data_IF_035300802618
#
_entry.id   IF_035300802618
#
_cell.length_a   1.000
_cell.length_b   1.000
_cell.length_c   1.000
_cell.angle_alpha   90.00
_cell.angle_beta   90.00
_cell.angle_gamma   90.00
#
_symmetry.space_group_name_H-M   'P 1'
#
loop_
_entity.id
_entity.type
_entity.pdbx_description
1 polymer ?
#
# COMPACT_ATOMS: atom_id res chain seq x y z
N UNK A 1 -2.53 -15.08 1.87
CA UNK A 1 -1.90 -14.01 2.53
C UNK A 1 -2.46 -13.47 3.64
N UNK A 2 -3.13 -13.32 4.93
CA UNK A 2 -4.25 -13.21 5.72
C UNK A 2 -4.20 -12.07 5.76
N UNK A 3 -5.14 -11.24 6.02
CA UNK A 3 -5.63 -9.73 6.25
C UNK A 3 -4.84 -9.26 7.55
N UNK A 4 -4.79 -10.45 8.55
CA UNK A 4 -4.01 -10.23 10.30
C UNK A 4 -2.43 -9.87 9.97
N UNK A 5 -2.28 -10.57 9.07
CA UNK A 5 -0.57 -10.44 8.93
C UNK A 5 -0.43 -9.14 8.53
N UNK A 6 -1.22 -8.20 7.77
CA UNK A 6 -0.90 -7.42 6.80
C UNK A 6 -1.37 -6.10 7.84
N UNK A 7 -2.35 -6.75 8.91
CA UNK A 7 -3.09 -5.35 9.90
C UNK A 7 -2.01 -5.34 11.08
N UNK A 8 -0.83 -6.32 11.40
CA UNK A 8 -0.11 -6.41 11.90
C UNK A 8 1.22 -5.52 11.71
N UNK A 9 1.49 -5.69 10.41
CA UNK A 9 2.77 -5.04 9.56
C UNK A 9 2.81 -2.84 10.01
N UNK A 10 0.90 -2.43 9.97
CA UNK A 10 0.90 -1.68 10.12
C UNK A 10 1.43 -0.92 11.53
N UNK A 11 1.61 -2.16 12.70
CA UNK A 11 2.44 -1.51 13.91
C UNK A 11 3.45 -1.27 13.74
N UNK A 12 4.22 -1.86 12.95
CA UNK A 12 5.63 -1.52 12.48
C UNK A 12 6.19 -0.33 11.71
N UNK A 13 4.79 0.77 11.49
CA UNK A 13 5.03 1.67 10.65
C UNK A 13 5.48 2.83 11.71
N UNK A 14 6.16 4.08 11.53
CA UNK A 14 6.08 5.37 12.30
C UNK A 14 4.78 6.41 11.90
N UNK A 15 4.44 6.77 13.05
CA UNK A 15 2.92 7.16 12.76
C UNK A 15 2.77 8.07 11.54
N UNK A 16 4.16 9.11 10.85
CA UNK A 16 4.22 9.29 10.18
C UNK A 16 4.41 8.58 8.76
N UNK A 17 5.11 7.78 8.64
CA UNK A 17 4.90 6.60 7.55
C UNK A 17 3.34 5.84 7.83
N UNK A 18 2.81 6.12 8.67
CA UNK A 18 1.40 5.12 8.57
C UNK A 18 0.73 6.16 7.75
N UNK A 19 0.45 7.74 8.06
CA UNK A 19 -0.22 8.61 7.67
C UNK A 19 0.31 8.78 6.32
N UNK A 20 1.89 8.50 5.35
CA UNK A 20 1.98 8.49 4.49
C UNK A 20 1.38 7.25 3.53
N UNK A 21 0.95 6.40 4.24
CA UNK A 21 0.63 5.09 3.69
C UNK A 21 -0.42 4.97 3.83
N UNK A 22 -1.17 5.75 4.77
CA UNK A 22 -2.82 5.90 4.01
C UNK A 22 -2.87 6.81 2.66
N UNK A 23 -2.50 8.01 2.83
CA UNK A 23 -2.30 8.47 1.65
C UNK A 23 -2.41 8.50 0.21
N UNK A 24 -1.18 7.33 -0.23
CA UNK A 24 -0.88 6.55 -0.89
C UNK A 24 -1.97 5.30 -1.28
N UNK A 25 -2.79 4.53 -0.26
CA UNK A 25 -3.52 3.90 -0.49
C UNK A 25 -4.66 4.42 -1.11
N UNK A 26 -5.45 5.63 -0.30
CA UNK A 26 -6.63 6.44 -0.61
C UNK A 26 -6.86 6.33 -2.47
N UNK A 27 -5.29 6.69 -3.55
CA UNK A 27 -5.72 6.82 -4.49
C UNK A 27 -4.87 5.54 -5.37
N UNK A 28 -5.15 4.02 -4.80
CA UNK A 28 -4.22 3.06 -5.06
C UNK A 28 -4.95 2.52 -5.95
N UNK A 29 -4.78 2.00 -7.64
CA UNK A 29 -5.85 1.26 -8.28
C UNK A 29 -5.22 -0.26 -7.82
N UNK A 30 -3.89 -0.22 -7.24
CA UNK A 30 -3.63 -1.60 -7.95
C UNK A 30 -3.99 -2.73 -6.19
N UNK A 31 -4.66 -1.91 -5.40
CA UNK A 31 -5.18 -2.93 -4.07
C UNK A 31 -6.39 -2.62 -4.03
N UNK A 32 -7.04 -3.74 -3.78
CA UNK A 32 -8.48 -4.13 -4.29
C UNK A 32 -9.61 -2.54 -3.14
N UNK A 33 -10.21 -2.80 -3.31
CA UNK A 33 -10.96 -1.28 -2.46
C UNK A 33 -11.24 -2.08 -0.91
N UNK A 34 -11.54 -3.03 -0.90
CA UNK A 34 -12.12 -3.73 0.35
C UNK A 34 -10.63 -4.04 1.62
N UNK A 35 -9.83 -3.90 1.01
CA UNK A 35 -8.40 -3.86 1.95
C UNK A 35 -8.59 -2.58 2.23
N UNK A 36 -8.27 -2.16 1.70
CA UNK A 36 -8.17 -0.42 1.83
C UNK A 36 -9.23 0.03 2.62
N UNK A 37 -10.18 -0.70 2.69
CA UNK A 37 -11.22 -0.11 3.55
C UNK A 37 -10.63 -0.97 4.95
N UNK A 38 -10.39 -2.08 5.05
CA UNK A 38 -10.11 -2.95 6.34
C UNK A 38 -8.91 -2.28 6.84
N UNK A 39 -7.78 -1.78 5.99
CA UNK A 39 -6.49 -1.01 7.11
C UNK A 39 -6.71 0.17 7.37
N UNK A 40 -7.53 1.12 6.31
CA UNK A 40 -7.87 2.16 6.94
C UNK A 40 -7.85 2.62 8.51
N UNK A 41 -8.82 1.81 9.69
CA UNK A 41 -9.25 2.45 10.56
C UNK A 41 -7.58 2.00 11.47
N UNK A 42 -6.71 1.16 11.24
CA UNK A 42 -5.29 1.08 11.65
C UNK A 42 -4.38 2.35 11.16
N UNK A 43 -4.77 2.12 10.34
CA UNK A 43 -3.54 3.33 9.59
C UNK A 43 -4.23 4.41 10.09
N UNK A 44 -4.88 5.06 10.10
CA UNK A 44 -5.53 6.03 11.15
C UNK A 44 -5.50 6.16 12.60
N UNK A 45 -5.42 5.70 12.92
CA UNK A 45 -4.98 5.08 14.54
C UNK A 45 -3.57 4.78 15.22
N UNK A 46 -2.93 4.32 13.93
CA UNK A 46 -1.57 4.50 14.05
C UNK A 46 -1.30 5.83 13.42
N UNK A 47 -1.33 6.96 12.45
CA UNK A 47 -1.37 8.59 12.26
C UNK A 47 -1.77 9.44 13.47
N UNK A 48 -2.45 9.23 14.45
CA UNK A 48 -2.97 10.43 15.41
C UNK A 48 -1.20 11.07 15.80
N UNK A 49 -0.45 10.22 15.98
CA UNK A 49 0.70 11.36 16.63
C UNK A 49 1.51 11.43 15.68
N UNK A 50 1.39 11.46 14.19
CA UNK A 50 2.40 11.90 13.09
C UNK A 50 2.35 13.76 12.92
N UNK A 51 3.02 14.58 12.80
CA UNK A 51 3.20 15.48 12.46
C UNK A 51 2.67 15.70 11.19
N UNK A 52 2.50 16.94 11.19
CA UNK A 52 2.05 17.68 10.15
C UNK A 52 3.03 17.31 8.54
N UNK A 53 2.44 17.41 7.30
CA UNK A 53 3.09 17.12 6.29
C UNK A 53 4.08 18.55 6.10
N UNK A 54 5.30 18.57 5.95
CA UNK A 54 5.88 19.54 5.46
C UNK A 54 6.33 19.76 4.01
N UNK A 55 6.27 21.18 3.26
CA UNK A 55 6.34 20.62 1.92
C UNK A 55 7.58 19.84 0.86
N UNK A 56 8.18 19.83 1.71
CA UNK A 56 8.85 17.79 1.18
C UNK A 56 7.97 16.86 1.00
N UNK A 57 7.53 16.76 2.33
CA UNK A 57 6.49 15.70 2.22
C UNK A 57 5.74 15.20 1.10
N UNK A 58 4.89 16.53 0.64
CA UNK A 58 4.50 16.57 -0.93
C UNK A 58 4.74 16.52 -1.75
N UNK A 59 6.13 17.18 -2.07
CA UNK A 59 7.01 16.46 -3.26
C UNK A 59 7.45 15.14 -3.44
N UNK A 60 7.42 14.56 -2.69
CA UNK A 60 8.10 13.16 -2.84
C UNK A 60 6.51 12.42 -2.69
N UNK A 61 5.16 12.95 -2.08
CA UNK A 61 3.88 12.24 -2.62
C UNK A 61 3.79 12.20 -4.06
N UNK A 62 3.74 13.62 -4.18
CA UNK A 62 3.37 13.63 -5.75
C UNK A 62 4.54 12.83 -6.94
N UNK A 63 5.76 12.83 -6.53
CA UNK A 63 6.42 11.66 -7.04
C UNK A 63 6.38 10.26 -7.04
N UNK A 64 6.02 9.96 -5.86
CA UNK A 64 5.06 8.35 -5.68
C UNK A 64 3.86 8.10 -6.63
N UNK A 65 3.46 9.37 -6.46
CA UNK A 65 1.94 9.11 -7.57
C UNK A 65 2.58 9.34 -9.24
N UNK A 66 3.55 9.74 -9.19
CA UNK A 66 3.97 9.63 -10.71
C UNK A 66 5.07 9.30 -11.29
N UNK A 67 4.88 7.76 -11.76
CA UNK A 67 6.09 6.75 -11.91
C UNK A 67 7.48 7.65 -13.03
N UNK A 68 7.41 8.37 -13.43
CA UNK A 68 8.02 9.59 -14.34
C UNK A 68 8.88 9.97 -13.24
N UNK A 69 8.47 10.76 -12.48
CA UNK A 69 9.36 11.76 -11.64
C UNK A 69 9.83 10.40 -10.75
N UNK A 70 9.75 9.65 -10.28
CA UNK A 70 10.16 8.34 -9.63
C UNK A 70 11.44 8.89 -9.17
N UNK A 71 12.24 7.87 -10.39
CA UNK A 71 13.84 8.52 -10.51
C UNK A 71 14.16 9.68 -10.08
N UNK A 72 14.20 10.66 -10.00
CA UNK A 72 14.33 11.93 -9.24
C UNK A 72 14.41 12.61 -8.19
N UNK A 73 13.20 11.67 -7.41
CA UNK A 73 12.82 11.76 -5.71
C UNK A 73 13.62 10.56 -4.69
N UNK A 74 13.58 9.72 -5.38
CA UNK A 74 13.94 8.47 -4.80
C UNK A 74 15.41 8.16 -3.96
N UNK A 75 16.13 9.68 -4.32
CA UNK A 75 17.44 10.03 -3.16
C UNK A 75 17.19 10.88 -2.32
N UNK A 76 16.14 11.60 -2.37
CA UNK A 76 15.50 12.68 -1.59
C UNK A 76 14.50 12.08 -0.68
N UNK A 77 14.26 10.52 -0.61
CA UNK A 77 13.28 9.79 0.41
C UNK A 77 13.29 10.06 1.54
N UNK A 78 12.56 10.48 2.32
CA UNK A 78 13.05 10.39 3.89
C UNK A 78 12.70 8.81 4.38
N UNK A 79 13.54 8.31 5.49
CA UNK A 79 13.24 7.28 6.42
C UNK A 79 11.46 6.53 6.57
N UNK A 80 10.91 7.95 6.48
CA UNK A 80 9.48 7.44 6.67
C UNK A 80 8.63 6.89 5.43
N UNK A 81 8.80 8.25 4.56
CA UNK A 81 8.42 8.24 2.90
C UNK A 81 8.54 6.72 2.41
N UNK A 82 10.01 6.51 2.57
CA UNK A 82 10.65 5.15 2.15
C UNK A 82 10.14 3.97 2.84
N UNK A 83 9.79 3.92 3.79
CA UNK A 83 8.98 2.70 4.91
C UNK A 83 7.57 2.90 4.44
N UNK A 84 6.68 3.74 4.17
CA UNK A 84 5.70 3.83 3.62
C UNK A 84 5.44 3.43 2.36
N UNK A 85 6.37 3.26 1.06
CA UNK A 85 6.53 2.92 0.28
C UNK A 85 6.85 1.58 0.16
N UNK A 86 7.80 1.14 0.79
CA UNK A 86 8.02 -0.10 1.01
C UNK A 86 6.92 -1.12 1.34
N UNK A 87 6.34 -0.64 2.59
CA UNK A 87 4.70 -1.18 2.91
C UNK A 87 3.93 -1.45 1.72
N UNK A 88 3.73 -0.40 1.14
CA UNK A 88 2.48 -0.26 0.25
C UNK A 88 2.73 -1.24 -1.04
N UNK A 89 3.96 -0.99 -1.74
CA UNK A 89 4.38 -1.87 -2.32
C UNK A 89 4.64 -3.92 -2.06
N UNK A 90 4.76 -3.73 -0.85
CA UNK A 90 4.19 -4.95 -0.10
C UNK A 90 3.15 -5.56 -0.02
N UNK A 91 2.17 -4.47 0.14
CA UNK A 91 0.73 -4.73 -0.25
C UNK A 91 0.06 -4.96 -1.26
N UNK A 92 0.26 -4.44 -2.54
CA UNK A 92 0.42 -4.45 -3.60
C UNK A 92 0.71 -5.63 -4.44
N UNK A 93 2.14 -6.29 -4.43
CA UNK A 93 2.26 -7.60 -4.41
C UNK A 93 1.83 -8.65 -3.58
N UNK A 94 1.14 -8.19 -2.09
CA UNK A 94 0.17 -9.48 -1.63
C UNK A 94 -1.13 -9.57 -2.50
N UNK A 95 -1.73 -8.48 -2.80
CA UNK A 95 -2.66 -8.57 -3.76
C UNK A 95 -2.91 -9.01 -4.79
N UNK A 96 -1.52 -8.96 -5.58
CA UNK A 96 -1.52 -9.42 -7.32
C UNK A 96 -1.42 -11.07 -6.57
N UNK A 97 -0.63 -11.31 -5.58
CA UNK A 97 -0.76 -12.65 -5.58
C UNK A 97 -2.04 -13.44 -4.96
N UNK A 98 -2.65 -13.11 -4.24
CA UNK A 98 -4.20 -13.27 -3.91
C UNK A 98 -4.77 -13.36 -4.62
N UNK A 99 -4.96 -12.39 -5.81
CA UNK A 99 -5.70 -12.50 -7.15
C UNK A 99 -5.69 -13.78 -8.22
N UNK A 100 -4.33 -13.74 -8.37
CA UNK A 100 -3.58 -14.73 -9.29
C UNK A 100 -3.91 -16.22 -8.01
N UNK A 101 -4.07 -16.63 -6.78
CA UNK A 101 -4.33 -17.89 -6.29
C UNK A 101 -5.85 -17.78 -6.56
N UNK A 102 -6.50 -16.95 -6.49
CA UNK A 102 -7.96 -16.90 -6.72
C UNK A 102 -8.20 -17.27 -8.14
N UNK A 103 -7.31 -16.86 -9.71
CA UNK A 103 -7.79 -17.60 -10.59
C UNK A 103 -7.57 -19.04 -11.04
N UNK A 104 -5.72 -19.41 -9.81
CA UNK A 104 -5.21 -20.65 -10.17
C UNK A 104 -6.39 -21.73 -9.43
N UNK A 105 -7.96 -21.63 -8.88
CA UNK A 105 -8.52 -22.12 -7.81
C UNK A 105 -9.44 -22.97 -9.12
N UNK A 106 -9.20 -22.15 -10.60
CA UNK A 106 -10.64 -22.28 -11.62
C UNK A 106 -9.94 -23.31 -12.56
N UNK A 107 -9.12 -23.68 -12.57
CA UNK A 107 -8.54 -24.73 -13.90
C UNK A 107 -9.83 -25.89 -13.89
N UNK A 108 -9.87 -26.03 -15.22
CA UNK A 108 -10.58 -27.18 -15.86
C UNK A 108 -12.01 -27.56 -15.43
N UNK A 109 -12.60 -26.89 -15.07
CA UNK A 109 -14.51 -27.67 -14.97
C UNK A 109 -15.17 -27.28 -16.42
N UNK A 110 -15.32 -26.70 -17.45
CA UNK A 110 -15.75 -26.22 -18.69
C UNK A 110 -15.03 -27.29 -20.02
N UNK A 111 -14.64 -28.09 -19.70
CA UNK A 111 -14.19 -28.71 -21.55
C UNK A 111 -14.46 -30.37 -21.03
N UNK A 112 -15.53 -31.00 -20.21
CA UNK A 112 -15.74 -32.12 -20.66
C UNK A 112 -17.48 -32.41 -20.67
N UNK A 113 -17.84 -31.48 -21.21
CA UNK A 113 -19.45 -31.73 -21.90
C UNK A 113 -19.85 -30.61 -23.32
N UNK A 114 -19.08 -31.33 -24.35
CA UNK A 114 -19.62 -31.40 -25.71
C UNK A 114 -19.45 -32.45 -26.58
#
# INVERSE_FOLDING_TARGET
MDLDFIYQKVQVLSPKAAKIALRMLDNDPHVPTEWVLALRPALKMRSNDAASFGGTDWMTMVAIERPGMRKFTERFESREQRHARLWVTSLRRASRAALQAQQSVFPDDVEKAA
#
